data_IF_458404521937
#
_entry.id   IF_458404521937
#
_cell.length_a   1.000
_cell.length_b   1.000
_cell.length_c   1.000
_cell.angle_alpha   90.00
_cell.angle_beta   90.00
_cell.angle_gamma   90.00
#
_symmetry.space_group_name_H-M   'P 1'
#
loop_
_entity.id
_entity.type
_entity.pdbx_description
1 polymer ?
#
# COMPACT_ATOMS: atom_id res chain seq x y z
N UNK A 1 -23.36 -7.65 -16.81
CA UNK A 1 -22.88 -6.42 -15.76
C UNK A 1 -21.98 -7.02 -14.68
N UNK A 2 -22.99 -7.55 -13.86
CA UNK A 2 -21.83 -8.00 -12.56
C UNK A 2 -20.71 -8.65 -12.65
N UNK A 3 -20.54 -9.62 -14.00
CA UNK A 3 -19.18 -10.01 -13.97
C UNK A 3 -17.97 -8.63 -14.63
N UNK A 4 -18.07 -7.95 -15.09
CA UNK A 4 -17.44 -6.29 -15.09
C UNK A 4 -17.51 -5.58 -14.27
N UNK A 5 -18.44 -5.35 -13.62
CA UNK A 5 -17.85 -4.68 -12.09
C UNK A 5 -17.24 -5.49 -11.30
N UNK A 6 -16.98 -7.22 -10.99
CA UNK A 6 -16.37 -8.33 -9.98
C UNK A 6 -15.39 -7.76 -10.71
N UNK A 7 -14.84 -7.45 -12.29
CA UNK A 7 -13.43 -7.49 -12.39
C UNK A 7 -12.92 -5.74 -12.14
N UNK A 8 -14.03 -5.25 -12.09
CA UNK A 8 -13.36 -3.70 -11.98
C UNK A 8 -12.83 -3.70 -10.64
N UNK A 9 -13.77 -3.86 -9.71
CA UNK A 9 -13.29 -4.14 -8.46
C UNK A 9 -12.42 -4.80 -7.76
N UNK A 10 -11.90 -5.33 -8.76
CA UNK A 10 -10.38 -6.19 -8.76
C UNK A 10 -9.21 -5.47 -9.51
N UNK A 11 -9.58 -4.34 -9.82
CA UNK A 11 -8.77 -3.41 -10.07
C UNK A 11 -8.40 -3.29 -11.55
N UNK A 12 -8.92 -4.14 -12.55
CA UNK A 12 -9.24 -3.90 -13.95
C UNK A 12 -10.04 -3.26 -14.48
N UNK A 13 -9.49 -2.49 -15.76
CA UNK A 13 -10.45 -1.76 -16.63
C UNK A 13 -11.19 -3.01 -17.64
N UNK A 14 -12.36 -2.80 -18.08
CA UNK A 14 -13.04 -3.17 -18.57
C UNK A 14 -13.76 -2.46 -19.77
N UNK A 15 -14.60 -2.74 -20.48
CA UNK A 15 -15.73 -1.98 -21.44
C UNK A 15 -16.50 -0.94 -20.74
N UNK A 16 -17.31 -1.49 -19.46
CA UNK A 16 -18.02 -0.27 -19.42
C UNK A 16 -17.35 0.30 -17.98
N UNK A 17 -16.31 -0.14 -17.69
CA UNK A 17 -15.88 0.67 -16.45
C UNK A 17 -14.30 0.84 -16.95
N UNK A 18 -14.04 1.99 -17.43
CA UNK A 18 -13.27 2.77 -18.04
C UNK A 18 -12.07 3.12 -16.99
N UNK A 19 -10.65 2.98 -16.90
CA UNK A 19 -9.34 4.04 -16.38
C UNK A 19 -10.00 5.45 -16.56
N UNK A 20 -9.80 6.44 -15.84
CA UNK A 20 -9.82 7.40 -15.98
C UNK A 20 -7.99 8.02 -15.88
N UNK A 21 -7.93 9.18 -16.31
CA UNK A 21 -6.47 9.70 -17.14
C UNK A 21 -5.73 9.84 -15.35
N UNK A 22 -6.19 9.68 -14.31
CA UNK A 22 -5.72 10.16 -13.10
C UNK A 22 -5.71 8.67 -12.08
N UNK A 23 -6.03 7.51 -13.38
CA UNK A 23 -6.01 6.37 -12.42
C UNK A 23 -7.16 5.22 -11.86
N UNK A 24 -8.26 6.52 -11.38
CA UNK A 24 -9.43 5.68 -11.07
C UNK A 24 -10.32 5.32 -11.55
N UNK A 25 -11.61 4.94 -11.36
CA UNK A 25 -12.10 3.95 -12.70
C UNK A 25 -13.52 4.40 -12.48
N UNK A 26 -14.33 4.56 -13.68
CA UNK A 26 -15.29 5.24 -14.21
C UNK A 26 -16.54 4.58 -14.85
N UNK A 27 -17.88 4.45 -14.72
CA UNK A 27 -18.76 4.07 -15.62
C UNK A 27 -18.94 4.85 -16.44
N UNK A 28 -19.12 4.09 -17.88
CA UNK A 28 -19.65 4.52 -18.75
C UNK A 28 -20.55 5.60 -19.08
N UNK A 29 -20.59 7.01 -18.95
CA UNK A 29 -22.03 7.40 -18.86
C UNK A 29 -22.42 7.43 -19.79
N UNK A 30 -24.18 7.29 -19.55
CA UNK A 30 -25.19 7.45 -19.94
C UNK A 30 -25.63 5.70 -20.96
N UNK A 31 -25.41 5.09 -19.58
CA UNK A 31 -26.21 3.30 -20.05
C UNK A 31 -27.75 3.52 -20.29
N UNK A 32 -27.96 3.32 -21.32
CA UNK A 32 -29.87 3.25 -21.44
C UNK A 32 -30.84 2.78 -20.85
N UNK A 33 -29.91 1.31 -20.34
CA UNK A 33 -30.69 0.32 -19.22
C UNK A 33 -30.48 0.64 -17.80
N UNK A 34 -29.74 1.86 -17.16
CA UNK A 34 -29.75 1.79 -15.93
C UNK A 34 -30.53 3.16 -15.22
N UNK A 35 -30.70 2.95 -14.07
CA UNK A 35 -31.33 4.26 -13.44
C UNK A 35 -30.25 5.18 -13.17
N UNK A 36 -31.04 6.10 -12.99
CA UNK A 36 -29.58 7.00 -12.53
C UNK A 36 -29.19 6.93 -10.66
N UNK A 37 -29.80 6.54 -10.07
CA UNK A 37 -29.17 6.21 -8.71
C UNK A 37 -28.66 4.71 -8.46
N UNK A 38 -28.67 3.90 -9.44
CA UNK A 38 -27.98 2.75 -9.65
C UNK A 38 -26.30 2.80 -10.62
N UNK A 39 -26.67 4.06 -11.43
CA UNK A 39 -25.27 4.81 -11.86
C UNK A 39 -24.48 5.27 -10.84
N UNK A 40 -25.54 6.18 -10.00
CA UNK A 40 -24.36 6.54 -9.06
C UNK A 40 -23.84 5.85 -7.92
N UNK A 41 -24.58 4.61 -7.11
CA UNK A 41 -24.15 3.51 -6.58
C UNK A 41 -22.81 2.68 -7.51
N UNK A 42 -23.07 2.05 -8.74
CA UNK A 42 -21.72 1.74 -9.33
C UNK A 42 -20.57 2.57 -9.61
N UNK A 43 -20.96 3.95 -9.24
CA UNK A 43 -19.84 5.25 -9.67
C UNK A 43 -18.77 5.12 -8.24
N UNK A 44 -19.47 5.05 -7.17
CA UNK A 44 -19.07 4.65 -5.83
C UNK A 44 -18.04 3.01 -5.82
N UNK A 45 -18.94 2.54 -6.03
CA UNK A 45 -18.08 1.10 -6.30
C UNK A 45 -16.83 1.07 -6.93
N UNK A 46 -17.47 1.66 -8.26
CA UNK A 46 -15.64 1.66 -9.09
C UNK A 46 -14.55 2.60 -8.34
N UNK A 47 -15.31 3.39 -7.85
CA UNK A 47 -14.33 4.33 -6.93
C UNK A 47 -12.92 3.53 -5.78
N UNK A 48 -14.03 2.53 -5.24
CA UNK A 48 -13.20 1.62 -4.34
C UNK A 48 -12.73 0.81 -5.28
N UNK A 49 -12.48 0.34 -6.58
CA UNK A 49 -11.73 -0.55 -7.24
C UNK A 49 -10.91 0.47 -7.65
N UNK A 50 -10.88 1.74 -7.94
CA UNK A 50 -10.21 2.69 -8.47
C UNK A 50 -8.73 2.84 -7.12
N UNK A 51 -9.19 3.23 -5.62
CA UNK A 51 -8.32 3.08 -5.11
C UNK A 51 -7.20 1.80 -4.59
N UNK A 52 -8.59 0.66 -4.62
CA UNK A 52 -7.72 -0.97 -5.04
C UNK A 52 -6.72 -0.63 -5.89
N UNK A 53 -7.14 -0.28 -7.15
CA UNK A 53 -6.08 -0.52 -8.41
C UNK A 53 -4.56 0.43 -7.94
N UNK A 54 -4.60 1.57 -7.21
CA UNK A 54 -3.69 2.53 -6.86
C UNK A 54 -2.39 1.83 -5.91
N UNK A 55 -3.47 0.93 -4.90
CA UNK A 55 -2.47 0.40 -3.61
C UNK A 55 -1.84 -0.88 -4.34
N UNK A 56 -2.66 -1.36 -5.39
CA UNK A 56 -1.57 -2.80 -5.93
C UNK A 56 -0.83 -2.00 -6.73
N UNK A 57 -0.75 -0.89 -7.46
CA UNK A 57 0.27 -0.13 -8.79
C UNK A 57 1.50 -0.31 -7.33
N UNK A 58 1.26 0.26 -6.35
CA UNK A 58 2.33 0.88 -5.34
C UNK A 58 2.62 -0.37 -5.09
N UNK A 59 2.18 -1.92 -4.77
CA UNK A 59 2.53 -2.71 -4.35
C UNK A 59 3.70 -3.14 -5.15
N UNK A 60 3.48 -3.52 -6.26
CA UNK A 60 4.00 -3.57 -7.68
C UNK A 60 5.20 -3.06 -8.10
N UNK A 61 5.08 -1.82 -7.77
CA UNK A 61 6.10 -0.62 -7.54
C UNK A 61 7.54 -1.11 -6.74
N UNK A 62 6.96 -1.74 -5.81
CA UNK A 62 8.19 -1.34 -4.24
C UNK A 62 7.99 -2.87 -3.94
N UNK A 63 7.74 -3.74 -4.50
CA UNK A 63 7.96 -4.66 -3.75
C UNK A 63 8.76 -6.08 -5.02
N UNK A 64 9.07 -5.80 -6.19
CA UNK A 64 9.06 -6.38 -6.97
C UNK A 64 10.84 -6.90 -7.32
N UNK A 65 11.82 -6.19 -6.29
CA UNK A 65 13.03 -6.24 -5.95
C UNK A 65 13.28 -7.57 -5.45
N UNK A 66 12.34 -8.69 -5.45
CA UNK A 66 13.11 -9.84 -4.51
C UNK A 66 13.37 -11.10 -6.22
N UNK A 67 13.69 -10.28 -7.42
CA UNK A 67 14.18 -11.27 -8.34
C UNK A 67 16.01 -11.15 -8.54
N UNK A 68 16.64 -12.11 -8.40
CA UNK A 68 17.98 -12.22 -8.33
C UNK A 68 18.65 -12.11 -9.53
N UNK A 69 17.52 -12.07 -10.56
CA UNK A 69 18.57 -12.39 -12.38
C UNK A 69 18.39 -10.86 -12.46
N UNK A 70 17.51 -10.05 -11.28
CA UNK A 70 17.29 -8.20 -12.37
C UNK A 70 18.62 -6.87 -11.44
N UNK A 71 19.52 -7.69 -10.79
CA UNK A 71 20.35 -7.18 -9.95
C UNK A 71 21.67 -7.38 -10.65
N UNK A 72 21.56 -7.93 -12.12
CA UNK A 72 22.63 -8.18 -13.08
C UNK A 72 22.88 -7.11 -14.17
N UNK A 73 21.44 -6.76 -14.21
CA UNK A 73 21.13 -5.96 -15.97
C UNK A 73 20.98 -4.42 -15.16
N UNK A 74 20.62 -4.04 -13.56
CA UNK A 74 20.34 -2.65 -13.37
C UNK A 74 21.67 -1.58 -13.53
N UNK A 75 21.76 -1.32 -14.77
CA UNK A 75 23.00 -0.18 -14.66
C UNK A 75 22.03 1.03 -14.30
N UNK A 76 22.52 1.43 -12.71
CA UNK A 76 22.57 2.74 -12.07
C UNK A 76 20.89 3.47 -12.09
N UNK A 77 20.58 2.85 -11.95
CA UNK A 77 19.25 3.69 -11.91
C UNK A 77 18.35 3.11 -10.62
N UNK A 78 18.96 2.70 -9.36
CA UNK A 78 18.35 2.95 -8.21
C UNK A 78 17.02 3.38 -7.76
N UNK A 79 15.73 2.68 -7.79
CA UNK A 79 14.79 3.50 -7.55
C UNK A 79 14.74 4.35 -6.32
N UNK A 80 14.52 5.36 -6.21
CA UNK A 80 14.67 6.74 -4.84
C UNK A 80 14.20 6.48 -3.95
N UNK A 81 13.32 4.86 -3.62
CA UNK A 81 12.17 4.80 -2.81
C UNK A 81 13.00 3.29 -2.43
N UNK A 82 13.94 2.35 -2.01
CA UNK A 82 14.25 1.13 -2.28
C UNK A 82 14.32 1.15 -0.37
N UNK A 83 14.22 0.30 0.35
CA UNK A 83 14.37 0.55 1.97
C UNK A 83 13.57 -0.65 1.94
N UNK A 84 14.21 -1.60 3.40
CA UNK A 84 13.69 -2.98 4.24
C UNK A 84 12.12 -2.52 4.35
N UNK A 85 11.98 -0.99 5.20
CA UNK A 85 10.56 -0.57 5.90
C UNK A 85 9.59 -0.29 4.57
N UNK A 86 9.72 0.16 3.38
CA UNK A 86 9.14 -0.08 2.55
C UNK A 86 8.64 -1.31 1.77
N UNK A 87 9.55 -2.08 1.97
CA UNK A 87 8.96 -3.78 1.36
C UNK A 87 8.05 -3.91 2.95
N UNK A 88 8.29 -3.91 4.01
CA UNK A 88 8.00 -4.46 5.13
C UNK A 88 5.98 -3.79 5.04
N UNK A 89 6.32 -2.39 4.88
CA UNK A 89 5.09 -1.36 4.53
C UNK A 89 4.64 -2.45 3.44
N UNK A 90 4.70 -2.41 2.19
CA UNK A 90 4.03 -3.42 1.44
C UNK A 90 3.55 -4.79 1.45
N UNK A 91 4.37 -5.49 2.10
CA UNK A 91 3.87 -6.43 3.29
C UNK A 91 2.30 -6.28 3.75
N UNK A 92 2.53 -5.54 4.70
CA UNK A 92 1.69 -5.18 5.60
C UNK A 92 0.31 -4.78 5.10
N UNK A 93 0.87 -4.26 4.05
CA UNK A 93 -0.83 -3.25 3.39
C UNK A 93 -1.47 -4.76 2.48
N UNK A 94 -0.36 -5.63 1.56
CA UNK A 94 -0.82 -6.93 1.13
C UNK A 94 -1.62 -7.67 1.89
N UNK A 95 -1.51 -8.07 3.38
CA UNK A 95 -2.34 -8.28 4.42
C UNK A 95 -3.80 -8.00 4.41
N UNK A 96 -3.82 -6.22 4.61
CA UNK A 96 -4.65 -5.48 4.78
C UNK A 96 -5.27 -5.69 3.55
N UNK A 97 -5.28 -6.00 2.21
CA UNK A 97 -6.09 -6.01 1.05
C UNK A 97 -6.96 -7.26 1.18
N UNK A 98 -6.16 -8.29 1.68
CA UNK A 98 -6.44 -9.79 1.97
C UNK A 98 -7.87 -10.59 1.74
N UNK A 99 -8.64 -9.70 3.07
CA UNK A 99 -10.17 -9.65 3.33
C UNK A 99 -10.86 -9.23 2.22
N UNK A 100 -10.47 -8.24 1.87
CA UNK A 100 -11.07 -7.91 0.68
C UNK A 100 -11.28 -8.82 -0.56
N UNK A 101 -10.28 -8.99 -1.20
CA UNK A 101 -10.00 -10.10 -1.74
C UNK A 101 -10.92 -11.20 -1.63
N UNK A 102 -10.66 -11.86 -0.50
CA UNK A 102 -11.98 -12.48 -0.07
C UNK A 102 -12.92 -12.37 0.21
N UNK A 103 -13.60 -11.62 0.23
CA UNK A 103 -14.73 -10.44 -0.03
C UNK A 103 -15.62 -10.95 -1.39
N UNK A 104 -14.19 -10.14 -2.25
CA UNK A 104 -14.84 -10.42 -3.70
C UNK A 104 -15.15 -11.80 -3.60
N UNK A 105 -14.61 -12.62 -3.78
CA UNK A 105 -14.68 -14.46 -4.17
C UNK A 105 -15.71 -14.95 -3.28
N UNK A 106 -16.13 -13.98 -2.47
CA UNK A 106 -17.82 -14.31 -1.68
C UNK A 106 -18.39 -14.10 -2.73
N UNK A 107 -18.32 -12.67 -2.90
CA UNK A 107 -19.77 -12.16 -3.78
C UNK A 107 -19.80 -12.90 -5.11
N UNK A 108 -18.73 -13.07 -5.84
CA UNK A 108 -18.74 -13.67 -6.89
C UNK A 108 -19.37 -15.28 -7.00
N UNK A 109 -19.28 -16.14 -6.19
CA UNK A 109 -19.75 -17.79 -5.95
C UNK A 109 -21.03 -16.92 -5.47
N UNK A 110 -21.94 -15.75 -4.57
CA UNK A 110 -22.78 -15.84 -4.62
C UNK A 110 -23.79 -15.26 -6.17
N UNK A 111 -23.48 -14.45 -6.39
CA UNK A 111 -23.86 -13.61 -7.91
C UNK A 111 -23.88 -14.92 -8.63
N UNK A 112 -23.03 -15.96 -8.58
CA UNK A 112 -22.79 -17.35 -9.49
C UNK A 112 -24.07 -17.95 -9.26
N UNK A 113 -24.12 -18.46 -7.87
CA UNK A 113 -25.56 -19.51 -6.65
C UNK A 113 -26.85 -18.83 -7.21
N UNK A 114 -26.81 -17.14 -7.44
CA UNK A 114 -27.94 -16.25 -7.49
C UNK A 114 -28.28 -15.38 -8.06
N UNK A 115 -28.82 -15.36 -9.43
CA UNK A 115 -28.38 -14.36 -10.81
C UNK A 115 -29.21 -13.07 -10.47
N UNK A 116 -30.25 -13.15 -9.25
CA UNK A 116 -31.13 -12.13 -8.96
C UNK A 116 -30.40 -11.19 -8.25
N UNK A 117 -29.22 -11.43 -7.54
CA UNK A 117 -28.40 -10.50 -6.47
C UNK A 117 -28.24 -9.24 -6.91
N UNK A 118 -28.68 -8.75 -5.94
CA UNK A 118 -29.22 -6.91 -5.93
C UNK A 118 -27.45 -6.10 -6.27
N UNK A 119 -27.40 -4.79 -6.56
CA UNK A 119 -26.12 -4.10 -6.15
C UNK A 119 -26.32 -3.63 -5.26
N UNK A 120 -26.88 -3.29 -4.35
CA UNK A 120 -27.03 -2.90 -3.06
C UNK A 120 -27.08 -3.70 -1.82
N UNK A 121 -26.30 -5.04 -2.11
CA UNK A 121 -26.28 -6.35 -1.87
C UNK A 121 -24.79 -6.60 -1.75
N UNK A 122 -23.99 -6.50 -2.97
CA UNK A 122 -22.64 -6.03 -3.48
C UNK A 122 -22.19 -4.89 -2.36
N UNK A 123 -22.57 -3.72 -2.61
CA UNK A 123 -22.58 -2.25 -1.73
C UNK A 123 -22.04 -3.15 -0.55
N UNK A 124 -23.15 -3.45 0.41
CA UNK A 124 -22.85 -3.55 1.51
C UNK A 124 -21.72 -4.72 2.05
N UNK A 125 -21.74 -5.55 1.04
CA UNK A 125 -20.45 -6.87 1.45
C UNK A 125 -18.84 -5.64 1.22
N UNK A 126 -19.14 -4.95 1.04
CA UNK A 126 -17.83 -3.87 0.53
C UNK A 126 -17.97 -2.86 1.40
N UNK A 127 -18.89 -2.33 2.14
CA UNK A 127 -19.07 -1.19 3.05
C UNK A 127 -17.76 -1.20 4.09
N UNK A 128 -17.42 -1.88 4.09
CA UNK A 128 -16.25 -1.64 5.73
C UNK A 128 -15.03 -1.18 4.76
N UNK A 129 -14.89 -0.91 3.23
CA UNK A 129 -13.52 -0.85 2.63
C UNK A 129 -13.57 0.45 2.35
N UNK A 130 -14.68 0.98 2.03
CA UNK A 130 -14.83 2.37 1.71
C UNK A 130 -14.33 3.30 2.50
N UNK A 131 -14.65 3.15 3.97
CA UNK A 131 -13.62 4.06 5.10
C UNK A 131 -11.99 3.55 4.70
N UNK A 132 -11.70 2.43 4.20
CA UNK A 132 -10.27 2.16 4.81
C UNK A 132 -9.33 2.49 3.31
N UNK A 133 -10.11 2.12 2.37
CA UNK A 133 -9.20 2.34 0.98
C UNK A 133 -8.62 3.56 0.87
N UNK A 134 -9.65 4.64 0.76
CA UNK A 134 -9.23 5.98 0.65
C UNK A 134 -8.17 6.80 1.66
N UNK A 135 -8.38 5.58 2.85
CA UNK A 135 -6.85 6.55 3.39
C UNK A 135 -5.94 5.51 3.59
N UNK A 136 -5.65 4.79 3.01
CA UNK A 136 -4.54 3.87 2.48
C UNK A 136 -3.97 4.74 1.41
N UNK A 137 -5.11 5.17 0.61
CA UNK A 137 -4.52 5.57 -0.61
C UNK A 137 -3.86 7.28 -0.81
N UNK A 138 -4.35 7.76 0.36
CA UNK A 138 -3.35 8.93 0.70
C UNK A 138 -2.24 8.63 1.01
N UNK A 139 -2.39 8.15 2.09
CA UNK A 139 -1.10 6.92 2.62
C UNK A 139 0.15 6.72 1.87
N UNK A 140 -0.36 6.21 0.58
CA UNK A 140 0.64 5.97 -0.43
C UNK A 140 0.84 7.47 -1.18
N UNK A 141 0.12 7.54 -1.91
CA UNK A 141 0.39 9.39 -1.86
C UNK A 141 1.28 9.98 -1.50
N UNK A 142 1.02 10.50 -0.39
CA UNK A 142 1.95 11.18 0.56
C UNK A 142 3.37 10.60 0.94
N UNK A 143 3.36 9.20 0.84
CA UNK A 143 4.79 8.67 0.57
C UNK A 143 5.57 8.69 -0.46
N UNK A 144 4.93 8.63 -1.52
CA UNK A 144 5.32 8.73 -2.63
C UNK A 144 5.76 10.45 -3.43
N UNK A 145 5.00 10.99 -2.95
CA UNK A 145 5.15 12.53 -2.94
C UNK A 145 6.20 13.03 -2.05
N UNK A 146 5.80 12.62 -1.02
CA UNK A 146 7.42 13.20 0.14
C UNK A 146 8.74 12.32 0.18
N UNK A 147 8.81 11.26 -0.30
CA UNK A 147 9.48 10.15 -0.98
C UNK A 147 10.45 9.51 0.62
N UNK A 148 9.14 9.17 1.43
CA UNK A 148 9.69 9.06 2.65
C UNK A 148 10.68 8.03 2.74
N UNK A 149 11.88 7.64 3.04
CA UNK A 149 12.48 7.08 3.39
C UNK A 149 12.46 6.13 4.82
N UNK A 150 12.94 4.77 5.44
CA UNK A 150 13.39 4.24 6.92
C UNK A 150 12.67 4.98 7.48
N UNK A 151 12.69 4.99 9.02
CA UNK A 151 11.74 5.13 10.05
C UNK A 151 10.80 6.49 10.08
N UNK A 152 10.80 7.74 9.00
CA UNK A 152 10.08 8.24 8.53
C UNK A 152 8.67 7.60 7.94
N UNK A 153 8.52 6.55 7.21
CA UNK A 153 7.53 5.61 7.49
C UNK A 153 6.62 5.01 8.20
N UNK A 154 7.54 4.72 10.05
CA UNK A 154 6.76 4.88 10.89
C UNK A 154 5.98 6.08 11.67
N UNK A 155 6.90 6.59 11.20
CA UNK A 155 6.46 8.18 11.85
C UNK A 155 4.49 8.13 11.45
N UNK A 156 4.53 8.47 10.00
CA UNK A 156 3.91 8.83 9.23
C UNK A 156 2.37 7.99 9.62
N UNK A 157 2.86 6.38 9.13
CA UNK A 157 1.99 5.42 10.14
C UNK A 157 1.42 5.58 11.34
N UNK A 158 2.21 5.87 12.48
CA UNK A 158 1.97 6.30 13.59
C UNK A 158 1.00 7.68 13.48
N UNK A 159 0.84 8.27 12.86
CA UNK A 159 -0.12 9.79 13.68
C UNK A 159 -1.22 9.53 12.51
N UNK A 160 -1.10 8.96 11.48
CA UNK A 160 -2.20 7.99 10.88
C UNK A 160 -3.30 6.95 11.64
N UNK A 161 -2.45 6.59 12.42
CA UNK A 161 -2.81 5.71 13.22
C UNK A 161 -4.09 5.82 14.68
N UNK A 162 -3.95 7.43 14.56
CA UNK A 162 -4.57 8.44 15.39
C UNK A 162 -6.20 8.65 15.32
N UNK A 163 -6.31 7.99 14.20
CA UNK A 163 -8.11 7.84 13.69
C UNK A 163 -8.80 7.54 14.57
N UNK A 164 -10.44 8.37 14.81
CA UNK A 164 -11.44 7.86 15.29
C UNK A 164 -12.04 6.56 15.27
N UNK A 165 -11.53 5.87 13.86
CA UNK A 165 -12.35 4.62 12.83
C UNK A 165 -11.98 3.69 13.69
N UNK A 166 -12.38 2.31 14.30
CA UNK A 166 -11.20 1.24 14.55
C UNK A 166 -11.40 0.26 13.85
N UNK A 167 -12.05 0.65 12.91
CA UNK A 167 -11.42 -0.58 11.24
C UNK A 167 -10.31 -0.11 10.63
N UNK A 168 -10.78 1.42 10.40
CA UNK A 168 -9.58 2.25 9.73
C UNK A 168 -8.06 1.68 11.04
N UNK A 169 -8.21 2.34 12.03
CA UNK A 169 -7.02 2.22 13.23
C UNK A 169 -6.21 0.62 13.10
N UNK A 170 -7.26 -0.45 12.75
CA UNK A 170 -6.85 -2.00 13.73
C UNK A 170 -6.14 -2.04 11.82
N UNK A 171 -6.67 -1.54 10.49
CA UNK A 171 -6.02 -2.03 9.07
C UNK A 171 -4.41 -1.24 9.47
N UNK A 172 -4.39 0.26 9.69
CA UNK A 172 -2.98 0.68 9.85
C UNK A 172 -1.94 0.05 11.04
N UNK A 173 -2.81 -0.10 12.19
CA UNK A 173 -1.82 -0.71 13.19
C UNK A 173 -0.93 -1.89 12.44
N UNK A 174 -1.53 -2.90 11.91
CA UNK A 174 -1.20 -4.29 11.40
C UNK A 174 -0.13 -3.63 10.16
N UNK A 175 -0.31 -2.89 9.77
CA UNK A 175 0.74 -2.70 8.58
C UNK A 175 2.10 -2.20 9.55
N UNK A 176 1.82 -1.39 10.36
CA UNK A 176 2.59 -0.67 11.71
C UNK A 176 3.32 -1.66 12.31
N UNK A 177 2.70 -2.87 12.84
CA UNK A 177 3.42 -3.90 13.20
C UNK A 177 4.34 -4.42 12.15
N UNK A 178 3.92 -4.99 10.61
CA UNK A 178 4.88 -5.31 9.79
C UNK A 178 6.23 -4.84 9.80
N UNK A 179 6.11 -3.47 9.67
CA UNK A 179 7.53 -1.97 9.62
C UNK A 179 8.14 -2.90 11.47
N UNK A 180 7.22 -2.95 12.38
CA UNK A 180 8.04 -2.81 13.40
C UNK A 180 9.03 -3.93 13.20
N UNK A 181 8.54 -5.22 13.16
CA UNK A 181 9.39 -6.50 12.64
C UNK A 181 10.48 -6.09 12.27
N UNK A 182 10.56 -5.13 11.33
CA UNK A 182 12.05 -4.56 10.59
C UNK A 182 12.98 -3.64 11.93
N UNK A 183 12.10 -2.68 12.58
CA UNK A 183 12.94 -1.96 13.68
C UNK A 183 13.49 -2.87 14.66
N UNK A 184 12.36 -3.78 15.24
CA UNK A 184 13.08 -4.56 16.15
C UNK A 184 13.72 -5.77 15.92
N UNK A 185 14.01 -6.27 14.88
CA UNK A 185 14.94 -6.69 14.11
C UNK A 185 16.93 -5.51 14.19
N UNK A 186 16.13 -4.61 13.29
CA UNK A 186 17.89 -4.02 13.30
C UNK A 186 18.08 -3.54 15.22
N UNK A 187 17.02 -3.29 15.82
CA UNK A 187 17.36 -2.90 17.25
C UNK A 187 17.93 -3.85 18.00
N UNK A 188 17.47 -5.16 17.70
CA UNK A 188 18.00 -6.67 18.90
C UNK A 188 19.87 -6.52 18.09
N UNK A 189 19.86 -6.75 17.09
CA UNK A 189 21.01 -7.25 16.15
C UNK A 189 21.62 -6.27 16.70
N UNK A 190 21.61 -4.52 16.75
CA UNK A 190 22.42 -3.62 17.29
C UNK A 190 22.74 -3.91 19.24
N UNK A 191 21.61 -3.87 19.96
CA UNK A 191 21.84 -4.05 21.24
C UNK A 191 22.43 -5.43 22.01
N UNK A 192 22.35 -6.16 21.04
CA UNK A 192 22.64 -7.91 21.38
C UNK A 192 23.74 -7.91 20.55
N UNK A 193 24.20 -7.28 19.62
CA UNK A 193 24.97 -8.30 18.73
C UNK A 193 26.29 -7.06 18.91
N UNK A 194 26.11 -5.71 18.90
CA UNK A 194 26.77 -4.39 18.43
C UNK A 194 27.08 -4.10 17.28
N UNK A 195 26.21 -5.02 16.29
CA UNK A 195 26.21 -4.90 14.75
C UNK A 195 25.30 -4.20 13.88
N UNK A 196 25.57 -2.96 13.23
CA UNK A 196 24.32 -2.21 12.22
C UNK A 196 23.88 -2.83 11.19
N UNK A 197 23.06 -3.68 10.77
CA UNK A 197 22.44 -4.07 9.88
C UNK A 197 21.41 -2.69 8.95
N UNK A 198 22.30 -1.94 8.03
CA UNK A 198 21.48 -0.82 7.52
C UNK A 198 22.43 -0.59 6.68
N UNK A 199 21.77 -1.54 5.15
CA UNK A 199 21.98 -1.75 3.64
C UNK A 199 21.78 -0.08 2.93
N UNK A 200 20.69 0.44 3.49
CA UNK A 200 19.85 1.70 2.98
C UNK A 200 19.79 2.49 3.76
N UNK A 201 21.02 3.09 4.94
CA UNK A 201 20.56 4.71 5.88
C UNK A 201 19.38 4.76 6.46
N UNK A 202 18.28 3.65 6.62
CA UNK A 202 17.28 3.77 7.36
C UNK A 202 16.83 3.84 8.62
N UNK A 203 17.87 3.58 9.32
CA UNK A 203 18.01 3.59 10.89
C UNK A 203 18.06 4.72 11.27
N UNK A 204 17.63 5.07 12.68
CA UNK A 204 17.78 6.19 13.74
C UNK A 204 19.45 5.88 13.79
N UNK A 205 20.42 4.99 13.88
CA UNK A 205 21.59 5.32 14.56
C UNK A 205 22.64 4.88 12.95
N UNK A 206 23.56 5.89 12.83
CA UNK A 206 24.15 5.38 11.53
C UNK A 206 26.19 5.79 12.38
N UNK A 207 26.59 5.23 11.56
CA UNK A 207 28.23 5.68 11.50
C UNK A 207 28.70 6.45 11.48
N UNK A 208 29.22 7.64 11.78
CA UNK A 208 29.71 8.53 12.07
C UNK A 208 30.99 8.16 11.25
N UNK A 209 31.22 8.45 9.96
CA UNK A 209 32.45 8.28 9.27
C UNK A 209 33.51 9.61 10.93
N UNK A 210 34.83 9.12 11.14
CA UNK A 210 35.17 10.12 11.68
C UNK A 210 36.28 10.46 10.29
N UNK A 211 35.92 11.22 9.48
CA UNK A 211 36.77 12.25 8.32
C UNK A 211 36.68 13.81 9.52
N UNK A 212 38.24 14.43 9.82
CA UNK A 212 37.86 15.30 10.15
C UNK A 212 39.15 15.35 12.09
N UNK A 213 38.98 14.39 12.27
CA UNK A 213 40.20 14.49 13.72
C UNK A 213 41.46 14.78 12.87
N UNK A 214 41.91 15.84 12.80
CA UNK A 214 43.10 16.16 13.06
C UNK A 214 43.52 15.68 14.35
N UNK A 215 44.36 14.48 14.08
CA UNK A 215 45.02 14.42 15.47
C UNK A 215 46.39 14.95 15.64
N UNK A 216 46.41 16.00 16.34
CA UNK A 216 47.48 16.88 16.98
C UNK A 216 48.52 16.22 17.78
N UNK A 217 49.32 15.49 17.36
CA UNK A 217 50.74 14.69 17.51
C UNK A 217 51.14 15.96 18.47
N UNK A 218 50.50 15.84 19.73
CA UNK A 218 51.67 16.56 20.80
C UNK A 218 52.86 16.33 20.48
N UNK A 219 54.30 16.81 20.20
CA UNK A 219 55.54 17.04 20.43
C UNK A 219 55.50 16.10 21.84
N UNK A 220 56.49 14.98 21.56
CA UNK A 220 57.43 14.75 22.72
C UNK A 220 58.56 15.31 22.97
N UNK A 221 58.59 16.24 24.18
CA UNK A 221 59.90 16.14 25.20
C UNK A 221 59.32 17.73 25.38
#
# INVERSE_FOLDING_TARGET
MYHELLIALSGLPGAIFKADKYGGLEVTKNLPFLHPSEAELLDKLCSLGGHYRSLLKFIETYSVDLSPIDHLLKNDNRNPLEGQYLHAFCAGLTSVLKPYQDSLVQIERRVMKDPYTSLSHIHRGLEEYFFIFPVLSGLVETMDTNKLHGCQVLELLYNESNTGNPTVRKAILKILHACHGVLFKQLSAWMIYGILMDEYDEFFISMKSTEGGKRKRYPSF
#
